data_IF_264924128980
#
_entry.id   IF_264924128980
#
_cell.length_a   1.000
_cell.length_b   1.000
_cell.length_c   1.000
_cell.angle_alpha   90.00
_cell.angle_beta   90.00
_cell.angle_gamma   90.00
#
_symmetry.space_group_name_H-M   'P 1'
#
loop_
_entity.id
_entity.type
_entity.pdbx_description
1 polymer ?
#
# COMPACT_ATOMS: atom_id res chain seq x y z
N UNK A 1 -13.67 1.60 -5.27
CA UNK A 1 -12.53 2.17 -4.98
C UNK A 1 -11.73 1.38 -5.02
N UNK A 2 -10.54 0.84 -5.94
CA UNK A 2 -9.30 0.44 -6.11
C UNK A 2 -8.08 0.81 -6.14
N UNK A 3 -7.18 -0.27 -5.64
CA UNK A 3 -5.96 0.56 -5.74
C UNK A 3 -5.12 0.93 -6.91
N UNK A 4 -4.30 1.55 -6.81
CA UNK A 4 -3.68 2.14 -7.97
C UNK A 4 -2.68 0.84 -8.25
N UNK A 5 -2.16 1.28 -9.70
CA UNK A 5 -0.44 0.09 -9.49
C UNK A 5 0.47 0.64 -8.93
N UNK A 6 0.38 2.08 -8.29
CA UNK A 6 1.25 2.46 -7.31
C UNK A 6 1.11 1.41 -6.00
N UNK A 7 0.17 2.29 -5.56
CA UNK A 7 -0.67 1.23 -4.29
C UNK A 7 -0.95 0.25 -4.29
N UNK A 8 -0.73 -1.01 -5.54
CA UNK A 8 -0.03 -2.42 -5.77
C UNK A 8 0.98 -2.52 -5.28
N UNK A 9 2.00 -1.33 -6.15
CA UNK A 9 3.36 -1.98 -5.88
C UNK A 9 4.55 -1.40 -4.65
N UNK A 10 3.32 -0.74 -3.71
CA UNK A 10 3.35 -0.64 -2.26
C UNK A 10 3.26 -1.59 -1.40
N UNK A 11 2.26 -2.41 -1.74
CA UNK A 11 1.32 -3.71 -0.71
C UNK A 11 2.71 -4.32 -1.16
N UNK A 12 3.03 -4.98 -2.11
CA UNK A 12 4.02 -5.89 -2.99
C UNK A 12 5.17 -5.59 -1.95
N UNK A 13 5.58 -5.00 -1.73
CA UNK A 13 6.72 -4.42 -1.34
C UNK A 13 6.97 -4.64 0.17
N UNK A 14 5.60 -4.18 0.98
CA UNK A 14 5.22 -4.49 2.67
C UNK A 14 4.96 -5.97 2.80
N UNK A 15 4.56 -6.81 1.71
CA UNK A 15 4.37 -8.07 1.80
C UNK A 15 5.68 -8.79 1.49
N UNK A 16 6.59 -8.34 0.68
CA UNK A 16 7.99 -9.16 0.89
C UNK A 16 8.97 -8.50 1.67
N UNK A 17 8.72 -7.56 2.44
CA UNK A 17 9.07 -7.28 3.75
C UNK A 17 8.58 -8.48 4.82
N UNK A 18 7.50 -7.87 4.92
CA UNK A 18 7.21 -9.00 6.23
C UNK A 18 7.69 -10.19 6.07
N UNK A 19 7.28 -11.09 4.91
CA UNK A 19 7.48 -12.27 4.37
C UNK A 19 9.19 -12.56 4.82
N UNK A 20 10.04 -11.82 4.62
CA UNK A 20 11.36 -11.91 4.96
C UNK A 20 11.45 -11.79 6.33
N UNK A 21 11.19 -10.91 7.31
CA UNK A 21 10.81 -10.59 8.61
C UNK A 21 10.27 -11.51 9.63
N UNK A 22 9.73 -12.48 8.35
CA UNK A 22 8.35 -13.34 9.80
C UNK A 22 7.43 -12.44 10.09
N UNK A 23 7.43 -11.11 10.02
CA UNK A 23 6.13 -10.44 10.75
C UNK A 23 4.90 -10.70 10.43
N UNK A 24 3.99 -9.80 10.83
CA UNK A 24 2.73 -9.49 10.84
C UNK A 24 2.63 -8.20 9.56
N UNK A 25 2.08 -8.45 8.50
CA UNK A 25 1.45 -8.04 7.69
C UNK A 25 0.28 -6.24 8.03
N UNK A 26 -0.18 -6.94 8.93
CA UNK A 26 -1.82 -6.01 9.04
C UNK A 26 -1.06 -4.96 9.67
N UNK A 27 -0.10 -4.54 10.60
CA UNK A 27 -0.11 -3.37 11.07
C UNK A 27 0.96 -2.50 10.39
N UNK A 28 1.47 -3.15 9.46
CA UNK A 28 2.19 -2.11 8.34
C UNK A 28 1.37 -1.81 7.32
N UNK A 29 0.05 -2.57 7.04
CA UNK A 29 -1.05 -2.14 5.82
C UNK A 29 -1.62 -0.81 6.57
N UNK A 30 -1.99 -1.07 7.86
CA UNK A 30 -2.72 -0.06 9.09
C UNK A 30 -1.86 1.47 8.70
N UNK A 31 -0.62 1.35 8.94
CA UNK A 31 0.50 2.58 8.73
C UNK A 31 0.12 3.25 7.52
N UNK A 32 -0.08 2.42 6.41
CA UNK A 32 -0.33 2.94 5.14
C UNK A 32 -1.04 4.18 4.70
N UNK A 33 -0.84 5.77 4.07
CA UNK A 33 -1.78 6.41 4.16
C UNK A 33 -2.52 6.78 3.10
N UNK A 34 -3.23 5.99 3.01
CA UNK A 34 -4.02 6.28 1.34
C UNK A 34 -5.12 7.47 1.22
N UNK A 35 -4.50 7.96 0.10
CA UNK A 35 -5.11 8.94 -0.95
C UNK A 35 -5.83 9.19 -1.83
N UNK A 36 -7.04 9.35 -2.54
CA UNK A 36 -7.73 9.51 -3.79
C UNK A 36 -6.65 9.98 -4.93
N UNK A 37 -6.72 9.21 -6.10
CA UNK A 37 -5.79 9.86 -7.18
C UNK A 37 -6.61 10.79 -7.55
N UNK A 38 -6.41 12.46 -7.89
CA UNK A 38 -6.87 13.27 -8.23
C UNK A 38 -7.40 13.20 -9.86
N UNK A 39 -6.65 12.15 -10.63
CA UNK A 39 -7.24 12.03 -11.61
C UNK A 39 -8.55 11.18 -12.29
N UNK A 40 -8.42 10.28 -10.78
CA UNK A 40 -9.31 9.45 -10.68
C UNK A 40 -10.02 8.65 -9.68
N UNK A 41 -10.64 9.50 -9.44
CA UNK A 41 -11.37 9.18 -7.92
C UNK A 41 -11.74 7.57 -7.40
N UNK A 42 -11.55 6.92 -8.13
CA UNK A 42 -12.13 5.17 -7.68
C UNK A 42 -10.45 4.78 -7.59
N UNK A 43 -9.15 5.37 -7.74
CA UNK A 43 -8.27 4.87 -7.04
C UNK A 43 -7.47 5.40 -5.76
N UNK A 44 -7.10 4.47 -5.30
CA UNK A 44 -6.26 5.30 -4.36
C UNK A 44 -4.88 4.72 -4.35
N UNK A 45 -4.06 5.99 -3.72
CA UNK A 45 -2.51 5.88 -3.62
C UNK A 45 -2.04 5.87 -2.50
N UNK A 46 -0.80 5.59 -2.34
CA UNK A 46 0.01 5.07 -1.40
C UNK A 46 0.56 6.35 -1.33
N UNK A 47 0.84 6.99 0.00
CA UNK A 47 1.68 8.24 0.47
C UNK A 47 3.25 8.07 0.70
N UNK A 48 3.06 7.13 1.63
CA UNK A 48 4.23 6.83 2.65
C UNK A 48 4.34 5.28 2.07
N UNK A 49 4.95 4.88 0.67
CA UNK A 49 5.02 3.91 1.09
C UNK A 49 6.62 3.59 1.88
N UNK A 50 7.06 1.96 1.38
CA UNK A 50 8.27 1.74 2.38
C UNK A 50 9.31 1.55 1.52
#
# INVERSE_FOLDING_TARGET
MKLSNQALGAVMMALQKSLLEQSDIVPVLKEFEFVTNEEDDEELLVTNPP
#
